data_IF_251549299365
#
_entry.id   IF_251549299365
#
_cell.length_a   1.000
_cell.length_b   1.000
_cell.length_c   1.000
_cell.angle_alpha   90.00
_cell.angle_beta   90.00
_cell.angle_gamma   90.00
#
_symmetry.space_group_name_H-M   'P 1'
#
loop_
_entity.id
_entity.type
_entity.pdbx_description
1 polymer ?
#
# COMPACT_ATOMS: atom_id res chain seq x y z
N UNK A 1 -25.37 -19.77 1.93
CA UNK A 1 -23.66 -19.54 2.46
C UNK A 1 -23.79 -20.12 4.02
N UNK A 2 -22.68 -20.66 4.17
CA UNK A 2 -22.63 -21.21 5.83
C UNK A 2 -22.40 -20.14 6.73
N UNK A 3 -23.50 -20.02 7.57
CA UNK A 3 -23.34 -18.66 8.40
C UNK A 3 -22.25 -18.89 9.19
N UNK A 4 -21.67 -17.88 9.19
CA UNK A 4 -19.78 -17.79 9.89
C UNK A 4 -19.78 -18.04 11.36
N UNK A 5 -18.99 -18.35 11.93
CA UNK A 5 -19.02 -18.79 13.54
C UNK A 5 -18.53 -16.96 13.89
N UNK A 6 -19.29 -16.64 15.17
CA UNK A 6 -18.91 -15.33 15.76
C UNK A 6 -17.18 -14.88 16.29
N UNK A 7 -16.80 -14.16 15.72
CA UNK A 7 -15.87 -13.85 16.22
C UNK A 7 -14.48 -13.77 17.47
N UNK A 8 -15.52 -13.50 18.65
CA UNK A 8 -15.25 -13.93 19.69
C UNK A 8 -14.69 -15.45 20.26
N UNK A 9 -15.98 -16.62 19.91
CA UNK A 9 -16.28 -17.61 19.88
C UNK A 9 -14.81 -18.52 19.12
N UNK A 10 -14.65 -17.80 17.92
CA UNK A 10 -13.53 -18.43 16.88
C UNK A 10 -12.61 -17.74 17.56
N UNK A 11 -12.14 -16.80 18.31
CA UNK A 11 -10.72 -16.52 19.11
C UNK A 11 -10.00 -17.08 20.02
N UNK A 12 -11.71 -17.55 20.97
CA UNK A 12 -11.22 -18.31 22.26
C UNK A 12 -10.98 -19.64 22.02
N UNK A 13 -11.47 -20.51 20.95
CA UNK A 13 -11.01 -21.76 20.00
C UNK A 13 -9.86 -21.90 19.57
N UNK A 14 -9.55 -20.50 18.67
CA UNK A 14 -8.10 -20.81 18.19
C UNK A 14 -6.73 -20.63 19.71
N UNK A 15 -7.09 -19.49 20.35
CA UNK A 15 -5.95 -19.93 21.69
C UNK A 15 -6.19 -20.52 22.28
N UNK A 16 -7.41 -21.51 22.75
CA UNK A 16 -7.58 -22.72 23.32
C UNK A 16 -6.69 -23.90 22.50
N UNK A 17 -6.85 -23.76 21.43
CA UNK A 17 -5.97 -24.76 20.02
C UNK A 17 -4.50 -24.56 20.08
N UNK A 18 -4.19 -23.00 20.18
CA UNK A 18 -2.77 -23.04 20.14
C UNK A 18 -2.29 -23.49 21.92
N UNK A 19 -2.62 -23.33 22.81
CA UNK A 19 -2.56 -23.86 24.35
C UNK A 19 -2.55 -25.09 24.09
N UNK A 20 -3.35 -26.27 23.73
CA UNK A 20 -3.81 -27.38 23.34
C UNK A 20 -2.53 -28.03 22.85
N UNK A 21 -1.93 -27.23 21.85
CA UNK A 21 -0.80 -27.89 20.93
C UNK A 21 0.38 -27.60 21.52
N UNK A 22 0.66 -25.99 22.28
CA UNK A 22 1.95 -26.30 22.90
C UNK A 22 1.83 -27.48 24.28
N UNK A 23 0.95 -27.46 24.72
CA UNK A 23 0.78 -28.71 25.96
C UNK A 23 1.20 -30.18 25.84
N UNK A 24 0.45 -30.61 24.56
CA UNK A 24 1.03 -31.63 23.68
C UNK A 24 2.23 -32.31 23.84
N UNK A 25 2.45 -32.89 24.86
CA UNK A 25 3.66 -34.34 25.39
C UNK A 25 3.88 -34.94 24.03
N UNK A 26 5.00 -35.60 24.12
CA UNK A 26 5.49 -36.59 23.11
C UNK A 26 5.93 -36.26 21.94
N UNK A 27 6.34 -35.07 21.73
CA UNK A 27 6.82 -34.39 19.94
C UNK A 27 7.97 -34.79 19.84
N UNK A 28 7.86 -36.16 18.89
CA UNK A 28 8.73 -36.34 17.64
C UNK A 28 10.02 -35.58 17.25
N UNK A 29 10.41 -34.52 18.17
CA UNK A 29 11.15 -33.72 17.46
C UNK A 29 12.80 -33.83 17.77
N UNK A 30 14.27 -33.20 17.17
CA UNK A 30 15.21 -33.85 18.20
C UNK A 30 15.09 -33.10 19.57
N UNK A 31 14.79 -31.76 19.61
CA UNK A 31 14.51 -31.63 21.20
C UNK A 31 13.28 -32.15 21.92
N UNK A 32 12.23 -32.56 21.78
CA UNK A 32 11.42 -33.05 21.85
C UNK A 32 11.18 -34.85 22.87
N UNK A 33 12.19 -35.20 22.00
CA UNK A 33 12.89 -36.47 22.49
C UNK A 33 11.87 -37.63 22.42
N UNK A 34 10.77 -37.27 22.03
CA UNK A 34 8.90 -37.91 22.61
C UNK A 34 8.89 -37.96 23.80
N UNK A 35 8.99 -37.06 24.72
CA UNK A 35 8.89 -36.94 25.80
C UNK A 35 8.07 -35.41 25.85
N UNK A 36 8.92 -34.55 26.06
CA UNK A 36 8.60 -33.10 26.49
C UNK A 36 7.44 -32.67 25.41
N UNK A 37 6.69 -31.51 26.08
CA UNK A 37 5.96 -30.77 25.14
C UNK A 37 6.72 -29.66 24.65
N UNK A 38 5.85 -28.36 23.54
CA UNK A 38 6.86 -27.12 23.33
C UNK A 38 6.52 -26.44 24.55
N UNK A 39 5.76 -26.48 25.41
CA UNK A 39 5.79 -25.47 26.63
C UNK A 39 6.64 -25.60 27.24
N UNK A 40 6.94 -27.07 27.74
CA UNK A 40 8.08 -27.31 28.08
C UNK A 40 9.39 -27.38 28.07
N UNK A 41 9.97 -27.62 26.86
CA UNK A 41 11.17 -26.93 26.12
C UNK A 41 11.40 -25.71 25.93
N UNK A 42 10.49 -24.58 25.48
CA UNK A 42 10.34 -23.29 25.68
C UNK A 42 10.63 -22.95 27.06
N UNK A 43 10.05 -23.63 28.12
CA UNK A 43 10.20 -23.26 29.84
C UNK A 43 11.74 -23.17 30.18
N UNK A 44 12.31 -24.76 29.65
CA UNK A 44 13.47 -24.69 29.94
C UNK A 44 14.83 -23.95 29.04
N UNK A 45 14.26 -23.39 27.67
CA UNK A 45 15.93 -22.94 27.55
C UNK A 45 15.35 -21.41 27.18
N UNK A 46 14.01 -20.96 27.28
CA UNK A 46 14.29 -19.30 27.38
C UNK A 46 15.00 -19.08 28.95
N UNK A 47 14.76 -20.15 29.64
CA UNK A 47 15.27 -19.78 31.52
C UNK A 47 16.85 -19.51 31.19
N UNK A 48 17.50 -19.94 30.40
CA UNK A 48 18.70 -19.91 30.07
C UNK A 48 18.77 -18.78 29.26
N UNK A 49 18.57 -17.95 28.55
CA UNK A 49 18.24 -16.76 27.64
C UNK A 49 18.40 -15.28 28.26
N UNK A 50 19.32 -14.78 28.23
CA UNK A 50 19.40 -13.13 28.31
C UNK A 50 18.30 -12.53 27.69
N UNK A 51 17.24 -12.13 28.56
CA UNK A 51 16.27 -10.90 27.68
C UNK A 51 16.37 -9.45 28.48
N UNK A 52 16.30 -8.60 26.78
CA UNK A 52 16.03 -7.17 27.28
C UNK A 52 14.42 -7.18 26.99
N UNK A 53 14.00 -6.50 27.41
CA UNK A 53 12.53 -5.81 27.43
C UNK A 53 12.32 -4.58 26.51
N UNK A 54 11.26 -4.53 25.52
CA UNK A 54 10.94 -3.57 24.64
C UNK A 54 10.71 -2.30 25.66
N UNK A 55 11.36 -1.16 26.03
CA UNK A 55 10.56 0.22 26.25
C UNK A 55 9.47 0.56 26.06
N UNK A 56 8.61 1.08 26.90
CA UNK A 56 7.56 1.45 26.67
C UNK A 56 7.43 2.71 25.12
N UNK A 57 8.45 3.42 25.26
CA UNK A 57 8.50 4.35 23.76
C UNK A 57 8.84 3.12 22.61
N UNK A 58 9.67 2.04 22.97
CA UNK A 58 9.88 1.01 21.48
C UNK A 58 8.68 0.28 21.56
N UNK A 59 7.51 0.26 22.30
CA UNK A 59 6.51 -0.79 22.03
C UNK A 59 5.16 0.24 21.62
N UNK A 60 5.41 1.90 21.93
CA UNK A 60 4.62 2.53 21.32
C UNK A 60 4.64 2.92 20.03
N UNK A 61 5.79 2.73 18.95
CA UNK A 61 6.38 2.86 18.15
C UNK A 61 6.27 1.52 16.68
N UNK A 62 5.86 0.69 17.54
CA UNK A 62 5.48 -0.67 17.25
C UNK A 62 4.04 -0.35 16.58
N UNK A 63 3.11 0.40 17.18
CA UNK A 63 1.53 0.15 17.13
C UNK A 63 1.58 1.29 15.46
N UNK A 64 0.21 0.52 15.61
CA UNK A 64 -0.36 1.09 13.88
C UNK A 64 -0.15 2.98 13.93
N UNK A 65 0.71 3.48 12.94
CA UNK A 65 0.27 4.98 12.89
C UNK A 65 -0.95 5.41 12.35
N UNK A 66 -1.46 6.18 13.13
CA UNK A 66 -2.44 6.70 12.55
C UNK A 66 -2.40 8.10 11.64
N UNK A 67 -3.41 8.30 10.63
CA UNK A 67 -3.20 9.90 9.44
C UNK A 67 -3.15 10.76 10.66
N UNK A 68 -2.35 12.00 10.16
CA UNK A 68 -2.18 13.10 11.02
C UNK A 68 -3.68 14.19 10.68
N UNK A 69 -4.06 14.20 12.24
CA UNK A 69 -5.31 14.78 12.96
C UNK A 69 -5.67 16.06 13.52
N UNK A 70 -6.25 16.97 13.14
CA UNK A 70 -6.58 18.22 14.10
C UNK A 70 -7.18 18.31 15.47
N UNK A 71 -6.19 19.28 16.00
CA UNK A 71 -6.98 18.68 17.85
C UNK A 71 -7.46 19.95 17.72
N UNK A 72 -8.47 20.03 18.72
CA UNK A 72 -9.71 20.96 19.02
C UNK A 72 -9.52 21.76 20.12
N UNK A 73 -9.96 22.75 20.19
CA UNK A 73 -9.79 23.60 21.46
C UNK A 73 -9.65 22.94 23.04
N UNK A 74 -10.81 22.09 22.65
CA UNK A 74 -10.83 21.22 24.06
C UNK A 74 -10.38 19.67 23.69
N UNK A 75 -9.11 19.11 23.10
CA UNK A 75 -8.48 18.21 22.98
C UNK A 75 -9.29 17.04 22.57
N UNK A 76 -9.96 17.60 21.86
CA UNK A 76 -10.80 16.93 21.27
C UNK A 76 -10.55 16.66 19.75
N UNK A 77 -9.98 14.62 19.24
CA UNK A 77 -9.66 14.71 17.62
C UNK A 77 -10.89 13.20 17.52
N UNK A 78 -10.64 13.16 16.27
CA UNK A 78 -11.58 11.72 15.79
C UNK A 78 -10.22 11.15 14.67
N UNK A 79 -10.22 9.98 14.36
CA UNK A 79 -9.60 9.35 13.54
C UNK A 79 -9.96 8.72 12.44
N UNK A 80 -9.98 8.17 11.58
CA UNK A 80 -10.49 8.03 10.02
C UNK A 80 -10.19 6.25 10.14
N UNK A 81 -9.84 6.01 11.21
CA UNK A 81 -9.93 4.54 11.40
C UNK A 81 -11.34 4.02 12.01
N UNK A 82 -12.13 2.74 11.74
CA UNK A 82 -13.16 2.23 11.88
C UNK A 82 -14.31 2.82 10.89
N UNK A 83 -15.15 2.35 10.79
CA UNK A 83 -16.41 2.76 10.00
C UNK A 83 -17.01 4.09 10.39
N UNK A 84 -17.83 4.27 9.63
CA UNK A 84 -19.02 5.89 9.96
C UNK A 84 -20.20 5.43 9.88
N UNK A 85 -21.20 5.31 11.44
CA UNK A 85 -22.24 4.77 11.69
C UNK A 85 -23.24 5.85 11.77
N UNK A 86 -24.26 6.41 11.62
CA UNK A 86 -25.34 7.50 11.32
C UNK A 86 -24.80 8.37 11.85
N UNK A 87 -23.35 9.02 10.86
CA UNK A 87 -22.59 10.11 10.55
C UNK A 87 -21.96 10.29 11.78
N UNK A 88 -21.68 9.21 12.74
CA UNK A 88 -20.95 9.17 14.12
C UNK A 88 -19.48 8.35 13.77
N UNK A 89 -18.57 8.99 14.67
CA UNK A 89 -17.11 8.56 14.19
C UNK A 89 -16.35 7.74 15.85
N UNK A 90 -15.57 7.84 15.74
CA UNK A 90 -14.64 7.11 17.22
C UNK A 90 -14.26 8.56 17.38
N UNK A 91 -14.82 9.42 18.37
CA UNK A 91 -13.99 10.66 19.24
C UNK A 91 -12.98 10.45 20.17
N UNK A 92 -11.90 11.10 20.37
CA UNK A 92 -10.86 10.61 21.63
C UNK A 92 -10.93 12.06 22.05
N UNK A 93 -10.11 11.79 23.55
CA UNK A 93 -10.12 12.94 24.03
C UNK A 93 -8.90 12.80 24.44
N UNK A 94 -7.99 14.18 24.42
CA UNK A 94 -6.80 13.94 25.60
C UNK A 94 -6.50 15.31 26.41
N UNK A 95 -6.26 15.25 27.55
CA UNK A 95 -6.74 16.35 28.91
C UNK A 95 -5.30 17.11 28.61
N UNK A 96 -4.34 16.81 28.33
CA UNK A 96 -3.39 17.50 28.25
C UNK A 96 -2.97 18.22 27.06
N UNK A 97 -4.20 18.38 26.06
CA UNK A 97 -4.19 18.86 24.85
C UNK A 97 -5.06 20.33 25.05
N UNK A 98 -5.71 20.14 26.17
CA UNK A 98 -6.77 20.63 26.50
C UNK A 98 -6.55 22.15 26.40
N UNK A 99 -6.53 23.53 25.83
CA UNK A 99 -6.17 25.04 25.59
C UNK A 99 -4.94 25.02 25.44
N UNK A 100 -4.13 24.23 24.20
CA UNK A 100 -2.89 24.18 23.69
C UNK A 100 -3.58 24.61 22.05
N UNK A 101 -2.83 25.22 21.55
CA UNK A 101 -2.32 25.20 20.32
C UNK A 101 -1.65 24.23 19.33
N UNK A 102 -1.84 23.31 19.61
CA UNK A 102 -1.24 22.06 18.88
C UNK A 102 -1.52 21.63 17.79
N UNK A 103 -2.40 22.44 17.01
CA UNK A 103 -2.25 21.97 15.66
C UNK A 103 -2.60 20.62 15.15
N UNK A 104 -1.98 20.01 14.17
CA UNK A 104 -2.35 18.89 13.77
C UNK A 104 -1.41 17.92 14.44
N UNK A 105 -1.56 16.54 15.18
CA UNK A 105 -0.69 15.56 15.78
C UNK A 105 -1.06 14.36 14.89
N UNK A 106 0.04 13.50 15.23
CA UNK A 106 -0.01 12.15 14.62
C UNK A 106 -0.58 11.23 15.74
N UNK A 107 -0.84 10.19 15.16
CA UNK A 107 -1.62 9.45 16.70
C UNK A 107 -1.01 8.22 16.07
N UNK A 108 -0.77 7.40 16.92
CA UNK A 108 -0.58 5.62 17.06
C UNK A 108 -1.55 4.77 17.84
N UNK A 109 -2.30 4.10 17.21
CA UNK A 109 -3.56 3.25 18.20
C UNK A 109 -3.28 1.68 17.76
N UNK A 110 -3.65 0.83 18.65
CA UNK A 110 -3.54 -0.59 18.64
C UNK A 110 -4.90 -0.86 17.72
N UNK A 111 -5.16 -1.51 15.85
CA UNK A 111 -6.27 -1.85 15.28
C UNK A 111 -6.89 -3.01 16.05
N UNK A 112 -6.49 -3.34 17.33
CA UNK A 112 -7.21 -4.80 17.83
C UNK A 112 -8.17 -3.82 19.14
N UNK A 113 -7.53 -2.85 19.39
CA UNK A 113 -8.39 -2.21 20.83
C UNK A 113 -8.29 -0.20 20.02
N UNK A 114 -9.19 -0.18 18.78
CA UNK A 114 -9.48 1.79 18.76
C UNK A 114 -10.30 1.80 20.20
N UNK A 115 -10.90 1.44 20.71
CA UNK A 115 -11.93 1.48 21.60
C UNK A 115 -10.85 1.94 23.07
N UNK A 116 -10.02 1.48 23.04
CA UNK A 116 -8.56 2.02 23.97
C UNK A 116 -7.62 3.18 23.88
N UNK A 117 -6.61 3.28 24.87
CA UNK A 117 -6.06 4.39 24.96
C UNK A 117 -5.02 4.59 23.19
N UNK A 118 -5.34 5.60 22.86
CA UNK A 118 -3.97 6.00 22.37
C UNK A 118 -2.89 6.93 21.91
N UNK A 119 -2.04 7.09 21.51
CA UNK A 119 -0.43 8.20 22.02
C UNK A 119 -0.88 8.69 20.52
N UNK A 120 -0.06 9.98 21.29
CA UNK A 120 -0.52 11.67 20.70
C UNK A 120 1.14 11.89 20.36
N UNK A 121 1.45 12.34 19.45
CA UNK A 121 2.77 12.48 19.04
C UNK A 121 2.93 14.09 17.94
N UNK A 122 3.46 14.54 18.02
CA UNK A 122 3.79 15.72 17.35
C UNK A 122 4.43 15.35 15.72
N UNK A 123 4.33 16.74 14.70
CA UNK A 123 4.84 16.37 13.58
C UNK A 123 6.12 16.02 13.65
N UNK A 124 6.78 16.23 14.54
CA UNK A 124 8.09 15.98 14.77
C UNK A 124 8.69 14.13 14.98
N UNK A 125 7.39 14.39 15.65
CA UNK A 125 7.44 12.54 16.36
C UNK A 125 7.76 12.72 17.79
N UNK A 126 7.66 13.74 18.49
CA UNK A 126 8.21 13.75 19.97
C UNK A 126 6.71 13.78 20.30
N UNK A 127 6.69 12.75 21.20
CA UNK A 127 5.67 12.18 22.08
C UNK A 127 5.03 13.26 23.23
N UNK A 128 3.76 13.42 23.63
CA UNK A 128 2.87 14.48 23.60
C UNK A 128 2.29 14.24 24.97
N UNK A 129 1.29 12.88 24.62
CA UNK A 129 0.45 12.66 25.70
C UNK A 129 -0.37 11.36 25.09
N UNK A 130 -1.35 10.72 25.80
CA UNK A 130 -2.25 9.65 25.75
C UNK A 130 -3.25 10.44 25.81
N UNK A 131 -4.29 9.32 24.59
CA UNK A 131 -5.58 10.04 24.50
C UNK A 131 -6.73 8.88 24.69
N UNK A 132 -8.35 9.24 25.41
CA UNK A 132 -8.41 8.04 25.37
C UNK A 132 -9.82 8.24 24.43
N UNK A 133 -11.00 6.90 24.43
CA UNK A 133 -11.49 7.39 23.42
C UNK A 133 -13.10 7.25 23.94
N UNK A 134 -13.52 8.63 23.52
CA UNK A 134 -15.07 9.19 24.64
C UNK A 134 -16.12 8.28 24.07
N UNK A 135 -16.22 8.45 22.56
CA UNK A 135 -17.56 7.66 22.04
C UNK A 135 -16.69 6.75 20.98
N UNK A 136 -17.55 5.57 21.26
CA UNK A 136 -17.06 3.76 21.47
C UNK A 136 -18.23 3.79 19.85
N UNK A 137 -18.50 4.32 18.94
CA UNK A 137 -19.37 3.98 18.27
C UNK A 137 -18.69 3.17 16.82
N UNK A 138 -17.96 3.07 15.79
CA UNK A 138 -18.33 2.80 14.84
C UNK A 138 -16.34 1.49 14.99
N UNK A 139 -16.05 1.30 15.29
CA UNK A 139 -15.51 -0.27 15.55
C UNK A 139 -15.80 -1.19 16.02
N UNK A 140 -15.17 -2.47 15.36
CA UNK A 140 -15.87 -3.49 15.25
C UNK A 140 -17.58 -3.78 14.76
N UNK A 141 -18.32 -3.00 14.70
CA UNK A 141 -19.58 -2.50 14.38
C UNK A 141 -20.19 -3.38 13.05
N UNK A 142 -20.75 -4.35 13.55
CA UNK A 142 -21.53 -5.57 12.07
C UNK A 142 -22.20 -4.88 11.14
N UNK A 143 -22.97 -3.65 11.87
CA UNK A 143 -23.66 -3.22 11.29
C UNK A 143 -22.91 -2.05 10.23
N UNK A 144 -21.94 -1.57 10.79
CA UNK A 144 -20.92 -0.64 10.02
C UNK A 144 -20.65 -1.18 8.82
N UNK A 145 -20.10 -2.47 8.77
CA UNK A 145 -19.35 -3.11 8.05
C UNK A 145 -20.31 -3.78 6.58
N UNK A 146 -21.58 -4.07 7.55
CA UNK A 146 -22.84 -4.84 6.65
C UNK A 146 -23.33 -3.04 5.58
N UNK A 147 -23.39 -1.98 5.93
CA UNK A 147 -23.56 -0.57 5.29
C UNK A 147 -22.40 -0.17 4.47
N UNK A 148 -21.26 -0.49 4.64
CA UNK A 148 -20.48 0.04 4.36
C UNK A 148 -19.88 -0.83 3.03
N UNK A 149 -20.51 -1.96 2.81
CA UNK A 149 -20.69 -3.14 1.84
C UNK A 149 -21.67 -3.18 0.76
N UNK A 150 -22.76 -2.49 1.51
CA UNK A 150 -24.07 -2.64 0.47
C UNK A 150 -23.94 -1.16 0.00
N UNK A 151 -23.03 -0.27 0.62
CA UNK A 151 -22.87 1.05 -0.26
C UNK A 151 -21.78 0.41 -1.51
N UNK A 152 -20.48 0.14 -1.33
CA UNK A 152 -19.55 -0.08 -2.47
C UNK A 152 -20.02 -1.22 -3.34
N UNK A 153 -21.01 -1.70 -2.75
CA UNK A 153 -21.46 -2.54 -4.00
C UNK A 153 -22.25 -1.82 -4.87
N UNK A 154 -23.02 -1.10 -4.33
CA UNK A 154 -24.51 -0.21 -5.33
C UNK A 154 -23.42 1.04 -6.05
N UNK A 155 -22.38 1.46 -5.47
CA UNK A 155 -21.11 2.28 -6.27
C UNK A 155 -20.77 1.34 -7.54
N UNK A 156 -20.29 0.30 -7.47
CA UNK A 156 -20.00 -0.75 -8.54
C UNK A 156 -21.20 -0.98 -9.46
N UNK A 157 -22.06 -1.14 -8.90
CA UNK A 157 -23.45 -1.07 -9.99
C UNK A 157 -23.78 -0.01 -10.51
N UNK A 158 -23.41 0.94 -9.85
CA UNK A 158 -23.20 2.76 -11.08
C UNK A 158 -22.47 2.78 -11.77
N UNK A 159 -21.00 2.79 -11.18
CA UNK A 159 -19.80 2.76 -11.89
C UNK A 159 -20.13 2.30 -13.20
N UNK A 160 -20.23 0.91 -13.04
CA UNK A 160 -21.12 -0.26 -14.44
C UNK A 160 -21.77 0.82 -15.25
N UNK A 161 -22.72 1.39 -14.99
CA UNK A 161 -23.60 1.57 -15.41
C UNK A 161 -23.70 3.07 -16.17
N UNK A 162 -22.70 3.58 -15.31
CA UNK A 162 -22.06 4.94 -15.93
C UNK A 162 -21.03 4.77 -17.06
N UNK A 163 -20.11 3.87 -17.00
CA UNK A 163 -19.48 3.44 -18.13
C UNK A 163 -20.22 2.71 -19.50
N UNK A 164 -21.20 2.17 -19.02
CA UNK A 164 -22.09 1.48 -20.19
C UNK A 164 -22.98 2.64 -21.21
N UNK A 165 -22.82 3.71 -20.39
CA UNK A 165 -23.92 5.12 -20.66
C UNK A 165 -23.09 5.91 -21.59
N UNK A 166 -21.71 5.59 -20.93
CA UNK A 166 -20.24 6.77 -21.50
C UNK A 166 -20.16 6.30 -23.01
N UNK A 167 -20.13 4.80 -23.23
CA UNK A 167 -19.59 4.05 -24.19
C UNK A 167 -20.69 4.51 -25.47
N UNK A 168 -21.98 4.19 -24.85
CA UNK A 168 -22.99 4.20 -25.93
C UNK A 168 -23.56 6.29 -26.50
N UNK A 169 -23.08 6.80 -25.84
CA UNK A 169 -22.95 8.49 -26.17
C UNK A 169 -22.18 8.69 -26.80
N UNK A 170 -20.58 8.39 -26.39
CA UNK A 170 -19.83 8.12 -27.46
C UNK A 170 -19.79 7.51 -28.90
N UNK A 171 -20.48 6.31 -28.76
CA UNK A 171 -21.00 5.94 -30.19
C UNK A 171 -22.01 6.78 -30.60
N UNK A 172 -22.90 7.20 -30.27
CA UNK A 172 -23.65 8.00 -30.90
C UNK A 172 -22.93 9.73 -31.38
N UNK A 173 -22.47 10.67 -30.80
CA UNK A 173 -21.27 11.13 -31.09
C UNK A 173 -20.69 10.91 -32.38
N UNK A 174 -20.07 9.99 -32.15
CA UNK A 174 -19.09 9.46 -33.46
C UNK A 174 -19.98 9.32 -34.83
N UNK A 175 -21.52 8.60 -34.62
CA UNK A 175 -22.19 8.31 -34.93
C UNK A 175 -22.79 9.91 -36.24
N UNK A 176 -22.77 10.80 -35.39
CA UNK A 176 -23.10 12.18 -35.64
C UNK A 176 -21.86 12.77 -37.06
N UNK A 177 -20.99 12.83 -35.98
CA UNK A 177 -19.25 13.26 -36.88
C UNK A 177 -18.83 12.49 -38.18
N UNK A 178 -19.46 11.05 -38.11
CA UNK A 178 -19.10 10.35 -39.23
C UNK A 178 -20.24 11.09 -40.34
N UNK A 179 -21.59 11.32 -40.20
CA UNK A 179 -22.70 11.78 -41.40
C UNK A 179 -21.93 12.94 -41.98
N UNK A 180 -21.37 14.28 -41.22
CA UNK A 180 -20.84 15.02 -41.59
C UNK A 180 -19.33 15.25 -42.36
N UNK A 181 -18.53 13.52 -42.23
CA UNK A 181 -17.63 13.86 -43.42
C UNK A 181 -17.59 12.67 -44.31
N UNK A 182 -19.11 12.40 -44.78
CA UNK A 182 -19.72 11.32 -45.95
C UNK A 182 -19.93 12.48 -46.72
N UNK A 183 -18.62 13.03 -47.05
CA UNK A 183 -18.27 13.41 -48.43
C UNK A 183 -18.47 12.57 -49.59
N UNK A 184 -19.54 12.91 -49.76
CA UNK A 184 -20.34 12.10 -51.61
C UNK A 184 -19.03 11.66 -52.10
N UNK A 185 -18.43 10.10 -52.35
CA UNK A 185 -17.38 9.92 -53.33
C UNK A 185 -17.55 10.30 -54.68
N UNK A 186 -18.47 11.63 -54.95
CA UNK A 186 -18.76 12.20 -55.99
C UNK A 186 -17.08 13.70 -56.05
N UNK A 187 -17.25 14.36 -54.53
CA UNK A 187 -16.43 15.05 -54.16
C UNK A 187 -15.21 15.04 -54.25
N UNK A 188 -14.68 13.74 -54.00
CA UNK A 188 -13.46 13.36 -53.90
C UNK A 188 -12.44 13.66 -55.63
N UNK A 189 -12.54 14.27 -55.92
CA UNK A 189 -11.90 14.92 -57.11
C UNK A 189 -10.46 13.96 -56.98
N UNK A 190 -10.31 12.55 -57.30
CA UNK A 190 -8.96 12.31 -57.77
C UNK A 190 -7.55 13.51 -58.26
N UNK A 191 -6.54 13.94 -57.91
CA UNK A 191 -5.73 14.72 -57.88
C UNK A 191 -5.01 14.33 -59.16
N UNK A 192 -5.39 14.82 -60.10
CA UNK A 192 -4.93 14.25 -61.54
C UNK A 192 -3.60 13.85 -62.06
N UNK A 193 -2.97 14.21 -60.64
CA UNK A 193 -0.90 13.71 -60.38
C UNK A 193 -1.40 13.24 -59.44
N UNK A 194 -1.54 12.12 -58.79
CA UNK A 194 -1.13 11.05 -57.90
C UNK A 194 0.25 11.25 -57.59
N UNK A 195 0.92 12.00 -57.05
CA UNK A 195 2.15 11.81 -56.40
C UNK A 195 2.71 10.77 -56.05
N UNK A 196 3.66 9.84 -56.23
CA UNK A 196 3.99 8.66 -56.02
C UNK A 196 4.73 8.86 -54.75
N UNK A 197 4.26 8.77 -53.79
CA UNK A 197 5.20 8.98 -52.69
C UNK A 197 6.01 7.70 -52.95
N UNK A 198 7.55 8.09 -53.17
CA UNK A 198 8.44 7.13 -53.22
C UNK A 198 9.14 7.21 -51.86
N UNK A 199 8.70 6.28 -50.90
CA UNK A 199 9.28 6.03 -49.63
C UNK A 199 11.14 5.96 -49.90
N UNK A 200 11.59 5.83 -51.07
CA UNK A 200 12.94 5.37 -51.38
C UNK A 200 13.47 6.65 -52.10
N UNK A 201 13.03 7.69 -52.00
CA UNK A 201 13.68 8.80 -52.81
C UNK A 201 14.28 9.96 -52.15
N UNK A 202 13.85 10.06 -50.57
CA UNK A 202 15.31 10.22 -50.34
C UNK A 202 16.95 10.04 -50.22
N UNK A 203 16.73 10.07 -51.55
CA UNK A 203 18.11 9.45 -52.43
C UNK A 203 19.14 11.05 -52.02
N UNK A 204 20.02 11.31 -51.05
CA UNK A 204 21.09 11.92 -51.15
C UNK A 204 21.31 13.65 -51.13
N UNK A 205 21.36 13.70 -49.60
CA UNK A 205 21.05 14.95 -49.50
C UNK A 205 21.26 15.44 -47.72
N UNK A 206 21.84 14.81 -46.59
CA UNK A 206 22.54 14.99 -45.49
C UNK A 206 22.79 14.06 -44.38
N UNK A 207 23.77 13.78 -44.48
CA UNK A 207 24.49 12.36 -43.65
C UNK A 207 23.79 12.11 -42.60
N UNK A 208 22.98 11.15 -42.43
CA UNK A 208 22.25 10.17 -41.28
C UNK A 208 22.89 9.24 -41.29
N UNK A 209 23.76 8.01 -40.78
CA UNK A 209 23.33 6.88 -41.06
C UNK A 209 22.79 5.67 -39.75
N UNK A 210 21.70 4.94 -40.36
CA UNK A 210 21.25 3.87 -39.48
C UNK A 210 21.79 2.74 -39.73
N UNK A 211 22.74 1.70 -38.64
CA UNK A 211 23.50 1.31 -38.46
C UNK A 211 22.12 0.15 -38.06
N UNK A 212 22.46 -1.20 -39.10
CA UNK A 212 21.63 -2.62 -38.97
C UNK A 212 22.45 -3.34 -37.82
N UNK A 213 21.84 -3.77 -36.51
CA UNK A 213 22.69 -4.31 -35.88
C UNK A 213 22.46 -5.72 -36.04
N UNK A 214 23.75 -6.25 -36.80
CA UNK A 214 23.80 -7.92 -37.28
C UNK A 214 24.51 -8.24 -35.72
N UNK A 215 23.94 -9.16 -35.36
CA UNK A 215 24.24 -9.73 -33.90
C UNK A 215 25.43 -10.79 -33.52
N UNK A 216 26.42 -10.07 -34.25
CA UNK A 216 28.15 -10.26 -34.26
C UNK A 216 28.71 -9.80 -33.22
N UNK A 217 28.19 -8.06 -33.20
CA UNK A 217 29.13 -7.54 -32.62
C UNK A 217 29.48 -6.79 -31.47
N UNK A 218 28.47 -7.68 -30.37
CA UNK A 218 28.44 -7.72 -28.75
C UNK A 218 29.54 -8.30 -27.86
N UNK A 219 30.60 -9.07 -28.82
CA UNK A 219 31.62 -9.55 -28.07
C UNK A 219 32.94 -9.06 -28.34
N UNK A 220 33.04 -7.87 -29.28
CA UNK A 220 34.37 -7.04 -29.64
C UNK A 220 34.15 -5.96 -29.07
N UNK A 221 33.20 -4.97 -28.77
CA UNK A 221 33.23 -3.66 -28.14
C UNK A 221 32.96 -3.83 -26.23
N UNK A 222 32.85 -5.42 -25.70
CA UNK A 222 32.88 -5.04 -24.81
C UNK A 222 34.47 -5.31 -23.88
N UNK A 223 35.16 -6.32 -24.82
CA UNK A 223 36.63 -6.61 -24.30
C UNK A 223 37.28 -4.74 -24.71
N UNK A 224 36.75 -4.07 -25.16
CA UNK A 224 37.57 -3.10 -25.97
C UNK A 224 37.51 -1.51 -24.66
N UNK A 225 36.04 -1.94 -24.09
CA UNK A 225 35.54 -1.37 -22.92
C UNK A 225 36.23 -1.04 -21.87
N UNK A 226 36.21 -2.73 -21.54
CA UNK A 226 37.26 -3.20 -20.28
C UNK A 226 38.38 -2.70 -20.08
N UNK A 227 39.13 -2.89 -21.41
CA UNK A 227 40.48 -2.12 -21.29
C UNK A 227 41.12 -0.82 -21.13
N UNK A 228 39.82 -0.22 -21.34
CA UNK A 228 40.28 1.33 -21.33
C UNK A 228 39.89 1.61 -19.93
N UNK A 229 38.70 1.34 -19.15
CA UNK A 229 38.40 1.34 -17.74
C UNK A 229 39.60 0.96 -16.70
N UNK A 230 39.77 -0.57 -17.47
CA UNK A 230 41.20 -0.79 -16.36
C UNK A 230 42.26 0.37 -16.34
N UNK A 231 42.67 0.45 -17.51
CA UNK A 231 43.79 1.87 -17.98
C UNK A 231 43.41 3.15 -17.17
N UNK A 232 42.50 3.84 -17.49
CA UNK A 232 41.61 4.52 -16.26
C UNK A 232 42.14 4.63 -14.88
N UNK A 233 41.68 3.38 -14.25
CA UNK A 233 41.80 2.96 -12.98
C UNK A 233 43.15 3.20 -12.90
N UNK A 234 43.85 2.65 -13.18
CA UNK A 234 45.74 2.44 -13.06
C UNK A 234 45.95 3.81 -13.23
N UNK A 235 45.67 4.78 -13.71
CA UNK A 235 46.13 5.98 -14.26
C UNK A 235 45.78 7.20 -13.00
N UNK A 236 44.58 6.63 -12.20
CA UNK A 236 44.11 7.14 -11.23
C UNK A 236 44.57 7.02 -10.00
N UNK A 237 44.73 5.95 -9.65
CA UNK A 237 45.57 5.25 -8.54
C UNK A 237 47.03 5.46 -8.31
N UNK A 238 47.68 5.80 -9.60
CA UNK A 238 48.74 6.26 -9.52
C UNK A 238 49.16 7.41 -9.40
N UNK A 239 47.84 8.81 -9.07
CA UNK A 239 47.76 10.23 -8.71
C UNK A 239 47.64 10.24 -7.37
N UNK A 240 46.62 9.25 -6.75
CA UNK A 240 46.73 8.84 -5.03
C UNK A 240 47.96 8.61 -4.32
N UNK A 241 48.46 8.12 -4.73
CA UNK A 241 50.18 7.78 -4.12
C UNK A 241 51.12 8.57 -4.20
N UNK A 242 50.88 9.85 -4.26
CA UNK A 242 52.02 10.59 -4.72
C UNK A 242 51.62 11.93 -3.31
#
# INVERSE_FOLDING_TARGET
FKKGVNKALFLEVLEQGVRLWNDKAGRETELGQGIFSADQLWARDYAQTHQTFATEEQLRQLMMLGESTKVDKHGRFTLKAGYVLNNQKNVYEAQALIGGNVGNVIVRYDPDDLHGTVHIYDQNGVYLCDGECVEKVAFNSEEGARVQKRLINEQRRITKKMVDNHEKLGEHEMAQYRKQFEQSAADFVEPAEKQAFSWTQFVDGNTVKTIKLDHELETETKEQNTLSFEQDLFNGLKQVQK
#
